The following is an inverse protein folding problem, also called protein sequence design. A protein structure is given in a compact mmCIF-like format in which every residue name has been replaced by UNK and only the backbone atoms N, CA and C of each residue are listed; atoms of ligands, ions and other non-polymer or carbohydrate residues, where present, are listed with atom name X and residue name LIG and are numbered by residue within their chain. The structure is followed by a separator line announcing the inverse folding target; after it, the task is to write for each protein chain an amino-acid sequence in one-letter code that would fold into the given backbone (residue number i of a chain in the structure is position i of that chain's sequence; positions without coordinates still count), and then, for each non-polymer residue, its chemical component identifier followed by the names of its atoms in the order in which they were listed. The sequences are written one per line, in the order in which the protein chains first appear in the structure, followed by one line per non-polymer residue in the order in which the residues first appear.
data_IF_636387247579
#
_entry.id   IF_636387247579
#
_cell.length_a   1.000
_cell.length_b   1.000
_cell.length_c   1.000
_cell.angle_alpha   90.00
_cell.angle_beta   90.00
_cell.angle_gamma   90.00
#
_symmetry.space_group_name_H-M   'P 1'
#
loop_
_entity.id
_entity.type
_entity.pdbx_description
1 polymer ?
#
# COMPACT_ATOMS: atom_id res chain seq x y z
N UNK A 1 5.88 14.19 -7.49
CA UNK A 1 6.35 12.48 -6.95
C UNK A 1 6.04 11.82 -7.43
N UNK A 2 7.12 10.49 -7.70
CA UNK A 2 6.38 9.25 -8.48
C UNK A 2 6.32 8.38 -7.32
N UNK A 3 5.56 7.68 -7.02
CA UNK A 3 5.49 6.20 -6.29
C UNK A 3 6.34 5.96 -5.87
N UNK A 4 6.94 5.34 -4.70
CA UNK A 4 8.21 4.54 -4.64
C UNK A 4 7.71 3.08 -4.49
N UNK A 5 6.37 2.45 -4.15
CA UNK A 5 6.07 1.47 -4.16
C UNK A 5 4.56 1.70 -4.07
N UNK A 6 3.97 0.44 -4.66
CA UNK A 6 2.16 0.16 -4.88
C UNK A 6 2.15 -0.89 -3.88
N UNK A 7 0.94 -0.96 -3.06
CA UNK A 7 0.36 -1.99 -2.20
C UNK A 7 -0.88 -3.01 -2.74
N UNK A 8 -0.52 -3.67 -3.35
CA UNK A 8 -1.11 -4.88 -4.55
C UNK A 8 -1.88 -5.62 -3.20
N UNK A 9 -2.87 -5.95 -3.71
CA UNK A 9 -3.71 -7.25 -2.41
C UNK A 9 -4.41 -8.24 -3.67
N UNK A 10 -4.22 -9.36 -3.19
CA UNK A 10 -5.14 -10.21 -3.78
C UNK A 10 -6.88 -10.27 -3.44
N UNK A 11 -8.08 -10.24 -4.22
CA UNK A 11 -8.75 -10.74 -4.17
C UNK A 11 -9.14 -11.80 -4.05
N UNK A 12 -9.77 -12.68 -3.18
CA UNK A 12 -9.77 -13.90 -3.25
C UNK A 12 -11.09 -14.55 -3.68
N UNK A 13 -12.43 -13.43 -4.62
CA UNK A 13 -13.57 -13.88 -4.75
C UNK A 13 -13.46 -13.97 -6.12
N UNK A 14 -12.31 -13.33 -6.91
CA UNK A 14 -12.71 -12.87 -8.62
C UNK A 14 -11.11 -13.50 -9.56
N UNK A 15 -10.61 -14.43 -8.97
CA UNK A 15 -9.37 -15.11 -9.51
C UNK A 15 -8.01 -13.85 -9.64
N UNK A 16 -6.77 -13.89 -9.58
CA UNK A 16 -5.71 -13.42 -9.66
C UNK A 16 -5.71 -12.41 -10.04
N UNK A 17 -6.17 -10.98 -9.77
CA UNK A 17 -6.03 -9.55 -9.94
C UNK A 17 -5.28 -9.01 -9.13
N UNK A 18 -4.04 -8.35 -9.39
CA UNK A 18 -3.39 -7.74 -8.52
C UNK A 18 -3.99 -6.06 -8.68
N UNK A 19 -4.89 -5.60 -7.70
CA UNK A 19 -5.17 -4.66 -7.73
C UNK A 19 -4.52 -3.48 -6.63
N UNK A 20 -4.07 -2.55 -7.23
CA UNK A 20 -3.54 -1.41 -6.36
C UNK A 20 -4.48 -0.75 -5.53
N UNK A 21 -4.28 -0.84 -4.14
CA UNK A 21 -5.54 -0.07 -3.51
C UNK A 21 -4.53 1.07 -2.67
N UNK A 22 -3.35 0.86 -2.77
CA UNK A 22 -2.69 2.27 -2.39
C UNK A 22 -0.96 2.68 -3.20
N UNK A 23 -0.83 3.56 -2.84
CA UNK A 23 1.10 3.78 -3.01
C UNK A 23 1.49 4.22 -1.54
N UNK A 24 2.52 3.88 -1.92
CA UNK A 24 3.73 4.71 -0.96
C UNK A 24 4.70 5.45 -1.30
N UNK A 25 4.99 6.65 -0.98
CA UNK A 25 5.54 7.62 -1.36
C UNK A 25 6.67 7.78 -0.50
N UNK A 26 8.00 8.17 -0.87
CA UNK A 26 9.44 8.47 0.17
C UNK A 26 8.88 10.34 0.58
N UNK A 27 8.88 10.70 1.44
CA UNK A 27 9.45 11.99 1.57
C UNK A 27 10.46 12.48 2.67
N UNK A 28 11.68 12.64 2.18
CA UNK A 28 12.78 12.58 2.55
C UNK A 28 13.33 11.71 3.72
N UNK A 29 12.93 11.54 4.68
CA UNK A 29 13.14 10.52 5.83
C UNK A 29 12.13 9.87 6.32
N UNK A 30 10.97 9.85 5.94
CA UNK A 30 9.34 9.21 6.24
C UNK A 30 8.58 8.61 4.86
N UNK A 31 8.07 7.73 5.12
CA UNK A 31 7.47 7.30 3.95
C UNK A 31 5.67 6.96 3.97
N UNK A 32 4.99 7.36 3.35
CA UNK A 32 3.31 7.98 3.61
C UNK A 32 2.70 7.05 2.74
N UNK A 33 1.79 6.19 2.99
CA UNK A 33 1.04 5.34 2.86
C UNK A 33 -0.78 6.03 1.81
N UNK A 34 -0.62 6.11 0.65
CA UNK A 34 -1.60 6.65 0.35
C UNK A 34 -2.62 5.72 -0.30
N UNK A 35 -3.66 6.20 0.16
CA UNK A 35 -4.72 5.69 -0.80
C UNK A 35 -5.27 5.51 -2.77
N UNK A 36 -5.72 5.71 -3.66
CA UNK A 36 -5.72 5.37 -4.93
C UNK A 36 -6.11 6.25 -4.89
N UNK A 37 -7.43 7.25 -4.36
CA UNK A 37 -7.41 8.78 -4.54
C UNK A 37 -6.37 10.04 -3.75
N UNK A 38 -5.45 9.39 -3.28
CA UNK A 38 -4.37 10.44 -3.05
C UNK A 38 -4.88 10.76 -1.73
N UNK A 39 -5.63 10.29 -0.74
CA UNK A 39 -5.96 10.74 1.02
C UNK A 39 -4.79 10.07 1.66
N UNK A 40 -3.89 10.55 2.56
CA UNK A 40 -2.83 9.88 3.82
C UNK A 40 -3.57 8.98 4.38
N UNK A 41 -3.00 7.31 4.48
CA UNK A 41 -3.64 6.71 5.43
C UNK A 41 -2.70 6.54 6.75
N UNK A 42 -1.46 6.45 5.88
CA UNK A 42 -0.40 6.25 7.49
C UNK A 42 0.76 7.03 6.92
N UNK A 43 1.67 7.29 8.19
CA UNK A 43 3.24 7.67 7.59
C UNK A 43 3.90 7.47 9.08
N UNK A 44 5.00 6.79 8.13
CA UNK A 44 6.04 6.19 9.26
C UNK A 44 7.95 6.73 9.00
N UNK A 45 8.67 6.34 9.90
CA UNK A 45 9.72 6.61 9.40
C UNK A 45 10.63 5.13 9.08
N UNK A 46 10.08 4.31 9.27
CA UNK A 46 10.67 3.01 8.27
C UNK A 46 9.47 2.57 7.10
N UNK A 47 10.42 1.78 7.00
CA UNK A 47 9.50 1.19 5.99
C UNK A 47 8.67 -0.24 5.99
N UNK A 48 9.20 -0.67 6.89
CA UNK A 48 8.45 -2.00 8.23
C UNK A 48 7.16 -1.68 8.33
N UNK A 49 7.22 -0.01 9.26
CA UNK A 49 5.98 0.13 9.81
C UNK A 49 5.06 0.81 8.76
N UNK A 50 5.27 0.97 7.38
CA UNK A 50 4.26 1.45 6.18
C UNK A 50 3.90 0.00 5.57
N UNK A 51 4.61 -1.14 5.69
CA UNK A 51 4.45 -2.19 5.20
C UNK A 51 3.23 -3.02 6.01
N UNK A 52 3.60 -2.96 7.60
CA UNK A 52 2.34 -3.25 8.04
C UNK A 52 1.26 -2.44 8.76
N UNK A 53 1.34 -1.15 8.10
CA UNK A 53 0.05 0.02 7.55
C UNK A 53 -0.40 -0.49 6.64
N UNK A 54 0.40 -1.06 5.53
CA UNK A 54 -0.68 -1.38 3.90
C UNK A 54 -1.29 -2.60 4.44
N UNK A 55 -0.73 -3.57 5.19
CA UNK A 55 -0.98 -4.61 5.22
C UNK A 55 -3.00 -4.79 6.07
N UNK A 56 -2.48 -4.09 7.32
CA UNK A 56 -3.60 -3.68 8.07
C UNK A 56 -4.64 -3.09 7.21
N UNK A 57 -4.22 -1.70 6.25
CA UNK A 57 -5.43 -1.42 5.56
C UNK A 57 -5.77 -2.26 4.09
N UNK A 58 -5.13 -3.28 3.33
CA UNK A 58 -5.73 -4.22 3.05
C UNK A 58 -6.52 -4.92 3.66
N UNK A 59 -6.34 -5.54 5.23
CA UNK A 59 -7.12 -6.21 6.03
C UNK A 59 -8.49 -5.31 5.94
N UNK A 60 -8.95 -4.11 6.49
CA UNK A 60 -9.56 -3.30 6.38
C UNK A 60 -10.74 -3.21 5.39
N UNK A 61 -9.98 -3.66 3.99
CA UNK A 61 -10.79 -3.25 3.02
C UNK A 61 -11.37 -4.73 2.34
N UNK A 62 -11.20 -5.66 3.29
CA UNK A 62 -11.58 -7.32 3.26
C UNK A 62 -10.75 -7.80 2.35
N UNK A 63 -9.46 -7.66 1.92
CA UNK A 63 -8.39 -8.30 1.28
C UNK A 63 -7.14 -9.07 2.12
N UNK A 64 -7.36 -10.22 2.17
CA UNK A 64 -6.34 -10.86 3.10
C UNK A 64 -4.92 -11.39 2.79
N UNK A 65 -4.09 -10.82 1.76
CA UNK A 65 -3.20 -10.69 1.41
C UNK A 65 -2.78 -9.25 0.52
N UNK A 66 -1.94 -8.87 1.53
CA UNK A 66 -0.96 -7.22 0.73
C UNK A 66 0.43 -7.24 0.71
N UNK A 67 0.89 -6.98 -0.68
CA UNK A 67 2.41 -6.55 -1.05
C UNK A 67 2.79 -5.61 -1.85
N UNK A 68 4.09 -4.86 -1.34
CA UNK A 68 4.01 -4.16 -1.75
C UNK A 68 5.24 -4.52 -2.88
N UNK A 69 4.79 -3.73 -4.14
CA UNK A 69 5.60 -4.24 -5.20
C UNK A 69 6.10 -2.70 -5.81
N UNK A 70 8.22 -3.00 -6.17
CA UNK A 70 8.19 -1.48 -6.97
C UNK A 70 7.22 -0.79 -7.74
N UNK A 71 6.86 0.26 -7.81
CA UNK A 71 6.25 1.25 -8.77
C UNK A 71 6.56 1.42 -10.02
N UNK A 72 6.62 1.03 -11.44
CA UNK A 72 7.34 1.03 -12.58
C UNK A 72 6.79 1.97 -13.17
#
# INVERSE_FOLDING_TARGET
MKPFMTLQVRDLKTDWNNLTIGTVEKEKRNYTLKDVTGNLIWKASSIEKIAEAGRRFAETQGYFDGAFAEAA
#
